data_IF_705560367612
#
_entry.id   IF_705560367612
#
_cell.length_a   1.000
_cell.length_b   1.000
_cell.length_c   1.000
_cell.angle_alpha   90.00
_cell.angle_beta   90.00
_cell.angle_gamma   90.00
#
_symmetry.space_group_name_H-M   'P 1'
#
loop_
_entity.id
_entity.type
_entity.pdbx_description
1 polymer ?
#
# COMPACT_ATOMS: atom_id res chain seq x y z
N UNK A 1 1.17 36.69 -50.40
CA UNK A 1 0.67 35.69 -50.37
C UNK A 1 1.05 34.69 -49.89
N UNK A 2 1.60 34.71 -48.53
CA UNK A 2 2.45 33.63 -47.74
C UNK A 2 1.75 31.95 -47.61
N UNK A 3 3.18 31.20 -48.50
CA UNK A 3 2.38 29.58 -48.57
C UNK A 3 3.19 29.34 -47.39
N UNK A 4 1.91 28.88 -46.24
CA UNK A 4 2.49 27.62 -44.95
C UNK A 4 2.83 26.57 -45.38
N UNK A 5 3.95 26.57 -45.55
CA UNK A 5 4.47 25.34 -45.61
C UNK A 5 4.18 24.24 -43.84
N UNK A 6 2.93 24.04 -44.35
CA UNK A 6 2.97 22.74 -43.05
C UNK A 6 3.21 21.46 -43.53
N UNK A 7 4.60 21.17 -42.74
CA UNK A 7 5.17 19.48 -42.99
C UNK A 7 4.51 18.90 -42.13
N UNK A 8 3.84 17.78 -42.69
CA UNK A 8 2.61 17.16 -42.14
C UNK A 8 3.75 15.87 -41.87
N UNK A 9 3.25 15.40 -40.42
CA UNK A 9 4.41 13.97 -40.33
C UNK A 9 4.35 12.93 -41.45
N UNK A 10 5.69 11.77 -41.45
CA UNK A 10 5.34 11.11 -42.69
C UNK A 10 5.44 10.06 -41.86
N UNK A 11 4.53 8.52 -42.72
CA UNK A 11 4.67 7.50 -41.87
C UNK A 11 5.44 7.07 -41.48
N UNK A 12 6.67 6.92 -41.99
CA UNK A 12 7.91 6.57 -42.00
C UNK A 12 8.77 7.10 -40.66
N UNK A 13 8.69 8.59 -40.52
CA UNK A 13 8.90 8.70 -39.61
C UNK A 13 7.96 8.55 -38.34
N UNK A 14 6.74 8.01 -38.33
CA UNK A 14 5.82 7.67 -37.02
C UNK A 14 6.37 6.18 -36.75
N UNK A 15 6.73 5.45 -37.82
CA UNK A 15 6.91 3.88 -37.65
C UNK A 15 8.47 3.80 -36.83
N UNK A 16 9.70 4.36 -37.13
CA UNK A 16 10.35 4.46 -36.72
C UNK A 16 10.52 4.37 -35.06
N UNK A 17 9.64 5.55 -34.79
CA UNK A 17 9.45 5.86 -33.78
C UNK A 17 8.95 4.93 -32.68
N UNK A 18 7.71 4.44 -33.10
CA UNK A 18 7.18 3.31 -32.35
C UNK A 18 8.17 2.06 -32.28
N UNK A 19 8.75 1.69 -33.17
CA UNK A 19 9.34 0.64 -33.28
C UNK A 19 10.73 1.01 -31.65
N UNK A 20 11.23 2.36 -31.55
CA UNK A 20 12.07 2.52 -30.79
C UNK A 20 11.37 2.46 -29.11
N UNK A 21 10.41 2.94 -29.44
CA UNK A 21 9.05 3.07 -28.39
C UNK A 21 9.13 1.33 -27.79
N UNK A 22 8.53 0.45 -28.90
CA UNK A 22 8.37 -0.85 -28.45
C UNK A 22 9.75 -1.22 -27.65
N UNK A 23 11.28 -1.06 -28.06
CA UNK A 23 12.13 -1.68 -27.83
C UNK A 23 12.47 -1.23 -25.81
N UNK A 24 12.38 -0.13 -25.57
CA UNK A 24 12.30 0.95 -24.49
C UNK A 24 11.39 0.42 -23.55
N UNK A 25 10.41 0.06 -24.07
CA UNK A 25 8.85 -0.27 -22.97
C UNK A 25 9.26 -1.61 -22.63
N UNK A 26 9.53 -2.31 -23.39
CA UNK A 26 9.64 -3.71 -23.19
C UNK A 26 10.67 -4.15 -22.03
N UNK A 27 11.43 -2.95 -21.60
CA UNK A 27 13.03 -3.43 -20.20
C UNK A 27 11.97 -2.24 -19.09
N UNK A 28 11.44 -1.35 -19.79
CA UNK A 28 10.79 -0.48 -18.63
C UNK A 28 9.55 -0.85 -18.07
N UNK A 29 8.84 -1.48 -18.48
CA UNK A 29 7.29 -2.40 -17.66
C UNK A 29 7.88 -2.81 -16.71
N UNK A 30 8.96 -4.32 -16.69
CA UNK A 30 9.01 -5.08 -15.70
C UNK A 30 9.07 -4.45 -14.42
N UNK A 31 10.64 -3.68 -14.93
CA UNK A 31 11.56 -2.67 -13.78
C UNK A 31 10.36 -1.61 -13.03
N UNK A 32 9.61 -1.20 -14.05
CA UNK A 32 9.00 -0.29 -13.61
C UNK A 32 7.55 -0.66 -12.42
N UNK A 33 7.04 -2.01 -12.58
CA UNK A 33 6.02 -2.71 -12.38
C UNK A 33 6.38 -2.97 -10.72
N UNK A 34 7.97 -3.62 -10.80
CA UNK A 34 8.72 -4.16 -9.37
C UNK A 34 8.72 -3.20 -8.40
N UNK A 35 9.47 -1.61 -8.95
CA UNK A 35 9.58 -0.45 -7.99
C UNK A 35 7.92 -0.17 -7.67
N UNK A 36 7.02 -0.09 -8.33
CA UNK A 36 6.08 0.48 -7.76
C UNK A 36 5.02 -0.57 -7.15
N UNK A 37 5.90 -2.20 -6.86
CA UNK A 37 5.11 -2.56 -5.54
C UNK A 37 6.04 -2.24 -4.96
N UNK A 38 6.97 -1.91 -4.52
CA UNK A 38 8.24 -2.21 -3.64
C UNK A 38 7.52 -1.01 -2.93
N UNK A 39 7.40 0.42 -3.96
CA UNK A 39 6.45 1.78 -3.07
C UNK A 39 5.16 1.70 -2.16
N UNK A 40 4.25 0.31 -3.23
CA UNK A 40 3.37 0.23 -2.29
C UNK A 40 3.83 -0.12 -0.83
N UNK A 41 4.31 -1.19 -0.61
CA UNK A 41 4.42 -1.97 -0.24
C UNK A 41 5.29 -1.21 1.27
N UNK A 42 5.84 -0.31 1.17
CA UNK A 42 6.55 0.74 1.90
C UNK A 42 5.81 1.67 2.62
N UNK A 43 4.29 2.15 1.69
CA UNK A 43 3.55 2.45 1.93
C UNK A 43 2.59 2.06 2.95
N UNK A 44 2.25 0.92 2.56
CA UNK A 44 1.42 0.00 3.07
C UNK A 44 1.77 0.08 4.58
N UNK A 45 3.31 -0.54 4.63
CA UNK A 45 3.96 -0.97 5.70
C UNK A 45 3.88 0.87 6.89
N UNK A 46 4.19 1.65 6.19
CA UNK A 46 3.95 3.39 7.08
C UNK A 46 2.69 3.44 7.30
N UNK A 47 1.62 3.07 6.99
CA UNK A 47 0.38 3.41 7.39
C UNK A 47 -0.07 1.90 8.08
N UNK A 48 0.61 0.99 8.36
CA UNK A 48 0.30 0.15 9.66
C UNK A 48 0.83 0.56 10.74
N UNK A 49 1.84 1.01 10.42
CA UNK A 49 2.43 1.94 11.86
C UNK A 49 1.78 3.03 11.89
N UNK A 50 1.59 3.65 11.32
CA UNK A 50 0.64 4.57 11.76
C UNK A 50 -0.70 4.08 12.44
N UNK A 51 -1.11 3.50 12.20
CA UNK A 51 -2.42 2.37 12.69
C UNK A 51 -2.24 1.71 14.46
N UNK A 52 -0.65 1.26 14.05
CA UNK A 52 -0.52 0.41 15.46
C UNK A 52 -0.33 2.13 16.43
N UNK A 53 0.06 3.09 16.43
CA UNK A 53 0.52 4.00 16.76
C UNK A 53 -0.74 4.78 17.53
N UNK A 54 -1.44 4.99 16.55
CA UNK A 54 -3.11 5.36 17.46
C UNK A 54 -3.82 4.02 18.06
N UNK A 55 -3.66 2.45 17.80
CA UNK A 55 -3.92 1.71 18.56
C UNK A 55 -3.44 2.01 19.94
N UNK A 56 -1.96 1.97 19.80
CA UNK A 56 -1.46 1.78 21.50
C UNK A 56 -2.16 3.41 22.03
N UNK A 57 -2.23 4.24 21.84
CA UNK A 57 -2.47 5.69 22.20
C UNK A 57 -4.10 5.54 22.31
N UNK A 58 -4.78 4.90 22.31
CA UNK A 58 -6.22 4.34 22.33
C UNK A 58 -6.09 3.67 23.56
N UNK A 59 -5.34 2.52 23.23
CA UNK A 59 -5.43 1.49 24.87
C UNK A 59 -5.21 1.91 26.05
N UNK A 60 -3.71 3.38 25.49
CA UNK A 60 -3.79 3.84 26.94
C UNK A 60 -5.09 4.88 27.66
N UNK A 61 -5.61 5.34 26.82
CA UNK A 61 -6.91 6.35 27.00
C UNK A 61 -8.35 5.83 27.00
N UNK A 62 -8.45 4.77 26.59
CA UNK A 62 -9.83 4.55 26.33
C UNK A 62 -9.50 2.55 26.29
N UNK A 63 -10.37 1.87 27.01
CA UNK A 63 -10.77 0.40 26.80
C UNK A 63 -11.00 0.64 25.38
N UNK A 64 -10.32 0.14 24.44
CA UNK A 64 -10.86 -0.64 22.77
C UNK A 64 -11.91 0.90 21.97
N UNK A 65 -11.20 1.61 21.38
CA UNK A 65 -11.77 2.34 20.25
C UNK A 65 -12.29 1.25 19.68
N UNK A 66 -13.08 1.22 18.08
CA UNK A 66 -13.48 0.12 17.33
C UNK A 66 -12.70 0.78 16.20
N UNK A 67 -11.72 -0.07 15.23
CA UNK A 67 -11.36 0.52 14.43
C UNK A 67 -12.57 -0.46 13.35
N UNK A 68 -12.95 0.56 11.99
CA UNK A 68 -13.86 -0.62 11.10
C UNK A 68 -12.73 -1.12 9.50
N UNK A 69 -12.64 -2.39 9.33
CA UNK A 69 -11.76 -2.80 8.03
C UNK A 69 -12.85 -2.61 7.24
N UNK A 70 -12.19 -2.21 5.63
CA UNK A 70 -12.86 -2.23 4.65
C UNK A 70 -13.81 -2.79 4.27
N UNK A 71 -13.74 -4.04 4.52
CA UNK A 71 -14.03 -5.65 3.79
C UNK A 71 -14.97 -5.85 5.07
N UNK A 72 -14.70 -5.73 6.03
CA UNK A 72 -16.10 -6.75 7.00
C UNK A 72 -16.21 -5.69 8.19
N UNK A 73 -17.62 -5.71 8.73
CA UNK A 73 -17.38 -5.03 10.00
C UNK A 73 -16.96 -5.83 11.26
N UNK A 74 -15.49 -5.62 11.57
CA UNK A 74 -15.09 -6.02 12.74
C UNK A 74 -15.22 -4.55 13.67
N UNK A 75 -16.02 -4.96 14.71
CA UNK A 75 -15.13 -3.70 16.00
C UNK A 75 -14.09 -4.60 16.76
N UNK A 76 -13.04 -4.56 16.12
CA UNK A 76 -11.94 -4.97 16.92
C UNK A 76 -10.92 -5.59 15.74
N UNK A 77 -10.09 -6.54 16.83
CA UNK A 77 -9.14 -7.52 15.97
C UNK A 77 -9.70 -8.22 14.54
N UNK A 78 -8.83 -8.40 13.55
CA UNK A 78 -9.33 -8.93 11.80
C UNK A 78 -7.99 -9.60 12.25
N UNK A 79 -7.89 -10.67 11.09
CA UNK A 79 -6.07 -11.26 10.18
C UNK A 79 -7.20 -10.91 8.58
N UNK A 80 -5.73 -11.10 7.54
CA UNK A 80 -6.03 -10.49 6.38
C UNK A 80 -6.48 -9.81 5.78
N UNK A 81 -6.96 -8.75 6.70
CA UNK A 81 -7.63 -7.18 6.37
C UNK A 81 -6.79 -6.76 4.93
N UNK A 82 -7.61 -5.99 3.90
CA UNK A 82 -6.64 -4.99 2.44
C UNK A 82 -6.84 -4.03 3.24
N UNK A 83 -6.74 -3.34 4.24
CA UNK A 83 -7.35 -1.72 5.14
C UNK A 83 -7.74 -1.95 6.25
N UNK A 84 -7.85 -0.51 6.66
CA UNK A 84 -8.84 -0.25 8.02
C UNK A 84 -9.16 1.24 7.96
N UNK A 85 -9.97 1.57 8.70
CA UNK A 85 -10.57 2.81 9.10
C UNK A 85 -10.42 3.44 10.49
N UNK A 86 -9.68 4.74 10.58
CA UNK A 86 -9.54 5.27 11.65
C UNK A 86 -11.00 5.99 12.56
N UNK A 87 -10.53 6.32 13.49
CA UNK A 87 -11.96 6.84 14.41
C UNK A 87 -12.21 8.40 13.80
N UNK A 88 -11.48 8.76 13.51
CA UNK A 88 -11.58 9.88 12.64
C UNK A 88 -12.27 10.04 11.56
N UNK A 89 -12.39 8.68 10.82
CA UNK A 89 -13.48 8.14 9.21
C UNK A 89 -12.33 8.09 8.28
N UNK A 90 -11.02 8.35 8.41
CA UNK A 90 -10.52 8.35 7.64
C UNK A 90 -9.84 6.65 7.07
N UNK A 91 -9.84 6.29 6.05
CA UNK A 91 -9.78 4.92 5.12
C UNK A 91 -8.58 4.61 4.70
N UNK A 92 -8.20 3.75 5.00
CA UNK A 92 -6.60 2.97 4.07
C UNK A 92 -6.78 2.11 3.50
N UNK A 93 -6.60 2.03 2.45
CA UNK A 93 -6.77 0.50 1.55
C UNK A 93 -5.42 0.59 1.62
N UNK A 94 -4.71 -0.97 1.96
CA UNK A 94 -3.67 -1.64 1.43
C UNK A 94 -3.42 -2.22 0.07
N UNK A 95 -2.38 -1.75 -0.51
CA UNK A 95 -2.04 -2.52 -2.37
C UNK A 95 -1.50 -3.19 -2.45
N UNK A 96 -0.52 -3.78 -1.55
CA UNK A 96 0.65 -4.59 -1.42
C UNK A 96 0.30 -5.70 -1.03
N UNK A 97 -0.04 -6.19 0.20
CA UNK A 97 -0.92 -6.70 1.48
C UNK A 97 -1.44 -6.45 2.40
N UNK A 98 -1.63 -7.69 3.38
CA UNK A 98 -2.87 -7.91 4.53
C UNK A 98 -2.45 -7.17 5.89
N UNK A 99 -3.10 -6.67 6.78
CA UNK A 99 -2.76 -6.69 7.64
C UNK A 99 -3.19 -7.35 8.56
N UNK A 100 -2.69 -7.81 9.64
CA UNK A 100 -3.60 -8.58 11.07
C UNK A 100 -3.46 -7.83 12.31
N UNK A 101 -4.66 -7.47 12.90
CA UNK A 101 -4.85 -6.98 14.00
C UNK A 101 -5.10 -7.98 14.92
N UNK A 102 -4.23 -7.87 16.14
CA UNK A 102 -4.99 -8.91 17.72
C UNK A 102 -4.77 -8.34 18.93
N UNK A 103 -5.74 -8.13 19.63
CA UNK A 103 -6.02 -7.72 20.75
C UNK A 103 -5.57 -9.05 21.92
N UNK A 104 -4.00 -8.96 22.40
CA UNK A 104 -4.14 -9.36 23.70
C UNK A 104 -4.02 -8.83 25.09
N UNK A 105 -3.67 -9.48 25.92
CA UNK A 105 -3.87 -8.99 27.46
C UNK A 105 -2.79 -7.76 27.85
N UNK A 106 -2.06 -7.76 27.02
CA UNK A 106 -0.44 -6.65 26.95
C UNK A 106 -0.71 -5.93 26.03
N UNK A 107 -1.91 -5.40 25.14
CA UNK A 107 -1.90 -4.34 24.02
C UNK A 107 -2.61 -4.98 22.84
N UNK A 108 -2.53 -4.21 21.66
CA UNK A 108 -2.27 -4.47 20.41
C UNK A 108 -1.10 -4.93 19.72
N UNK A 109 -1.33 -6.32 18.97
CA UNK A 109 -0.12 -6.69 17.88
C UNK A 109 -0.75 -6.49 16.74
N UNK A 110 0.43 -6.05 15.55
CA UNK A 110 -0.31 -5.48 14.29
C UNK A 110 0.90 -5.70 13.48
N UNK A 111 0.32 -6.82 12.62
CA UNK A 111 1.62 -7.68 11.52
C UNK A 111 1.38 -7.51 10.11
N UNK A 112 1.70 -7.32 9.31
CA UNK A 112 1.84 -7.03 7.91
C UNK A 112 2.42 -8.05 7.19
N UNK A 113 1.84 -8.39 6.23
CA UNK A 113 2.29 -9.50 5.48
C UNK A 113 1.64 -8.89 4.12
N UNK A 114 3.28 -8.54 3.06
CA UNK A 114 3.45 -8.93 1.91
C UNK A 114 2.57 -9.59 1.19
N UNK A 115 1.88 -9.60 -0.11
CA UNK A 115 0.83 -10.67 -0.79
C UNK A 115 2.06 -11.28 -2.08
N UNK A 116 2.81 -10.98 -2.01
CA UNK A 116 3.78 -11.27 -2.81
C UNK A 116 4.98 -12.25 -2.81
N UNK A 117 5.04 -12.83 -1.03
CA UNK A 117 5.92 -13.61 -0.02
C UNK A 117 7.61 -13.13 -0.35
N UNK A 118 7.90 -12.14 -0.60
CA UNK A 118 8.81 -11.32 -0.63
C UNK A 118 9.97 -11.58 1.02
N UNK A 119 8.64 -11.62 1.96
CA UNK A 119 9.75 -11.33 2.94
C UNK A 119 9.78 -10.81 4.00
N UNK A 120 9.37 -9.63 3.26
CA UNK A 120 8.95 -7.90 3.80
C UNK A 120 7.28 -8.52 4.58
N UNK A 121 7.66 -8.84 6.16
CA UNK A 121 6.70 -8.74 6.71
C UNK A 121 7.46 -7.39 8.00
N UNK A 122 6.32 -7.27 8.47
CA UNK A 122 6.77 -5.98 9.56
C UNK A 122 5.03 -6.40 10.74
N UNK A 123 5.99 -6.69 11.53
CA UNK A 123 5.20 -7.21 13.09
C UNK A 123 5.58 -6.09 14.31
N UNK A 124 4.73 -5.36 14.85
CA UNK A 124 4.81 -4.48 15.96
C UNK A 124 4.53 -5.42 17.25
N UNK A 125 5.26 -5.74 18.23
CA UNK A 125 4.79 -6.57 19.58
C UNK A 125 3.75 -5.52 20.21
N UNK A 126 2.91 -5.87 21.44
CA UNK A 126 2.81 -5.17 22.05
C UNK A 126 3.09 -4.51 23.03
N UNK A 127 3.38 -3.26 23.58
CA UNK A 127 3.97 -2.07 24.50
C UNK A 127 4.22 -2.63 25.50
N UNK A 128 3.65 -3.93 26.41
CA UNK A 128 4.60 -4.90 27.18
C UNK A 128 5.07 -5.70 27.01
N UNK A 129 6.36 -5.79 26.23
CA UNK A 129 7.16 -6.84 25.65
C UNK A 129 7.32 -8.00 26.24
N UNK A 130 7.22 -8.89 25.73
CA UNK A 130 8.06 -10.31 25.43
C UNK A 130 7.86 -10.91 24.52
N UNK A 131 9.30 -11.26 23.59
CA UNK A 131 9.36 -11.98 22.30
C UNK A 131 8.56 -13.47 22.33
#
# INVERSE_FOLDING_TARGET
MKRNNKKGFTLAELLIVVAIIAVLTAIAIPVFTAQLHKSQDATDMANCRSLYANLQADFLTNASSAYTAPTSPLTGAGTGLTGFTFADGQTYTLKSGTVDITLRDDGWYVEYECSQGHGDHWGAPAAGGST
#
